data_IF_310191044839
#
_entry.id   IF_310191044839
#
_cell.length_a   1.000
_cell.length_b   1.000
_cell.length_c   1.000
_cell.angle_alpha   90.00
_cell.angle_beta   90.00
_cell.angle_gamma   90.00
#
_symmetry.space_group_name_H-M   'P 1'
#
loop_
_entity.id
_entity.type
_entity.pdbx_description
1 polymer ?
#
# COMPACT_ATOMS: atom_id res chain seq x y z
N UNK A 1 12.37 -27.73 -8.27
CA UNK A 1 11.19 -27.47 -7.86
C UNK A 1 10.81 -25.89 -7.90
N UNK A 2 9.99 -25.64 -8.48
CA UNK A 2 9.41 -23.91 -8.78
C UNK A 2 8.84 -23.87 -7.10
N UNK A 3 9.24 -22.28 -6.64
CA UNK A 3 8.67 -21.88 -5.57
C UNK A 3 7.75 -21.27 -6.39
N UNK A 4 6.32 -21.32 -5.83
CA UNK A 4 5.23 -20.87 -6.06
C UNK A 4 4.93 -19.31 -5.62
N UNK A 5 5.38 -18.22 -6.78
CA UNK A 5 5.23 -16.97 -6.29
C UNK A 5 4.12 -16.78 -5.76
N UNK A 6 4.57 -15.56 -4.36
CA UNK A 6 3.76 -15.31 -3.24
C UNK A 6 2.84 -14.49 -4.48
N UNK A 7 1.15 -14.90 -3.83
CA UNK A 7 0.21 -13.93 -4.65
C UNK A 7 0.04 -12.64 -3.73
N UNK A 8 0.28 -11.55 -4.19
CA UNK A 8 -0.31 -10.49 -3.60
C UNK A 8 -1.67 -9.55 -3.59
N UNK A 9 -1.99 -10.29 -4.47
CA UNK A 9 -3.23 -9.43 -5.04
C UNK A 9 -4.00 -10.56 -5.61
N UNK A 10 -5.49 -10.68 -5.56
CA UNK A 10 -6.64 -11.17 -6.04
C UNK A 10 -7.18 -11.46 -7.27
N UNK A 11 -7.03 -11.93 -8.42
CA UNK A 11 -7.34 -12.67 -9.77
C UNK A 11 -8.38 -11.12 -10.05
N UNK A 12 -7.98 -10.63 -11.42
CA UNK A 12 -8.65 -9.34 -11.86
C UNK A 12 -9.14 -8.18 -11.30
N UNK A 13 -7.80 -7.66 -9.94
CA UNK A 13 -8.37 -7.01 -9.33
C UNK A 13 -8.21 -5.59 -9.81
N UNK A 14 -7.49 -5.13 -11.05
CA UNK A 14 -7.02 -4.36 -11.33
C UNK A 14 -7.60 -3.79 -12.58
N UNK A 15 -7.82 -4.69 -13.66
CA UNK A 15 -8.33 -4.65 -15.05
C UNK A 15 -9.33 -5.76 -15.55
N UNK A 16 -10.10 -5.30 -16.29
CA UNK A 16 -11.03 -6.24 -17.00
C UNK A 16 -10.62 -7.42 -18.50
N UNK A 17 -9.28 -6.68 -18.45
CA UNK A 17 -8.36 -7.35 -19.78
C UNK A 17 -7.51 -7.94 -18.99
N UNK A 18 -7.17 -9.11 -19.69
CA UNK A 18 -6.43 -10.20 -18.95
C UNK A 18 -5.00 -9.52 -18.68
N UNK A 19 -4.43 -8.86 -19.66
CA UNK A 19 -2.98 -8.58 -20.45
C UNK A 19 -2.62 -7.23 -19.08
N UNK A 20 -3.97 -6.44 -19.47
CA UNK A 20 -3.53 -5.48 -18.34
C UNK A 20 -3.59 -5.72 -17.06
N UNK A 21 -4.23 -6.17 -16.79
CA UNK A 21 -4.47 -6.84 -15.07
C UNK A 21 -3.16 -7.52 -14.90
N UNK A 22 -2.45 -8.09 -15.51
CA UNK A 22 -1.37 -9.09 -15.73
C UNK A 22 -0.43 -8.08 -15.60
N UNK A 23 -0.21 -7.22 -16.25
CA UNK A 23 1.10 -5.80 -16.15
C UNK A 23 1.09 -5.21 -14.54
N UNK A 24 -0.43 -4.65 -14.35
CA UNK A 24 -0.25 -4.15 -13.19
C UNK A 24 -0.05 -5.00 -11.79
N UNK A 25 -0.68 -5.93 -12.32
CA UNK A 25 -0.14 -7.56 -11.17
C UNK A 25 1.47 -7.36 -11.00
N UNK A 26 1.80 -7.91 -12.02
CA UNK A 26 3.29 -8.03 -12.07
C UNK A 26 4.38 -6.98 -11.52
N UNK A 27 3.91 -5.61 -11.97
CA UNK A 27 4.72 -4.40 -11.87
C UNK A 27 4.42 -4.09 -10.21
N UNK A 28 3.44 -4.26 -9.23
CA UNK A 28 2.93 -3.91 -8.10
C UNK A 28 3.94 -5.31 -7.43
N UNK A 29 3.54 -6.64 -7.84
CA UNK A 29 4.21 -7.54 -6.94
C UNK A 29 5.78 -7.27 -6.93
N UNK A 30 5.92 -7.13 -8.23
CA UNK A 30 7.90 -6.88 -8.09
C UNK A 30 7.90 -5.58 -6.91
N UNK A 31 7.58 -4.98 -6.82
CA UNK A 31 7.52 -3.99 -5.88
C UNK A 31 8.40 -4.04 -4.23
N UNK A 32 6.82 -5.12 -4.11
CA UNK A 32 6.11 -5.51 -3.18
C UNK A 32 7.42 -6.54 -2.52
N UNK A 33 7.90 -7.01 -3.41
CA UNK A 33 8.77 -8.64 -3.62
C UNK A 33 10.14 -7.60 -3.14
N UNK A 34 10.40 -6.78 -3.58
CA UNK A 34 11.76 -6.21 -3.40
C UNK A 34 11.80 -5.50 -2.14
N UNK A 35 10.35 -4.83 -1.89
CA UNK A 35 10.50 -4.43 -0.42
C UNK A 35 10.50 -5.44 0.70
N UNK A 36 10.46 -6.64 0.36
CA UNK A 36 10.28 -7.52 1.35
C UNK A 36 9.04 -7.73 2.08
N UNK A 37 7.79 -7.27 1.31
CA UNK A 37 6.81 -6.87 2.27
C UNK A 37 5.72 -8.22 1.96
N UNK A 38 5.25 -8.71 3.42
CA UNK A 38 4.29 -10.06 3.66
C UNK A 38 2.51 -9.36 2.46
N UNK A 39 2.27 -10.43 1.89
CA UNK A 39 1.03 -10.84 1.56
C UNK A 39 0.10 -10.49 2.23
N UNK A 40 -1.03 -8.89 2.18
CA UNK A 40 -1.89 -9.10 2.83
C UNK A 40 -2.91 -9.90 2.70
N UNK A 41 -3.38 -10.35 1.15
CA UNK A 41 -4.44 -11.17 0.80
C UNK A 41 -3.80 -12.56 1.36
N UNK A 42 -2.75 -13.01 1.46
CA UNK A 42 -2.10 -14.67 2.19
C UNK A 42 -2.63 -14.22 3.80
N UNK A 43 -2.59 -12.88 4.50
CA UNK A 43 -2.71 -12.52 6.00
C UNK A 43 -4.28 -12.74 6.23
N UNK A 44 -5.46 -12.39 5.04
CA UNK A 44 -6.72 -12.59 5.12
C UNK A 44 -7.12 -13.81 5.25
N UNK A 45 -6.89 -15.29 5.22
CA UNK A 45 -6.65 -16.15 5.48
C UNK A 45 -6.76 -16.68 7.29
N UNK A 46 -6.32 -15.24 8.44
CA UNK A 46 -6.01 -15.25 9.73
C UNK A 46 -7.62 -14.67 10.11
N UNK A 47 -8.58 -15.05 10.51
CA UNK A 47 -9.29 -14.22 10.97
C UNK A 47 -9.56 -12.82 11.92
N UNK A 48 -7.48 -13.21 12.56
CA UNK A 48 -7.32 -12.09 13.81
C UNK A 48 -6.56 -11.20 13.20
N UNK A 49 -6.00 -11.25 11.95
CA UNK A 49 -5.09 -10.39 11.31
C UNK A 49 -5.92 -9.30 11.00
N UNK A 50 -5.08 -7.71 11.58
CA UNK A 50 -5.55 -6.41 11.05
C UNK A 50 -4.39 -5.71 10.90
N UNK A 51 -4.44 -5.36 9.17
CA UNK A 51 -3.36 -4.72 9.03
C UNK A 51 -3.82 -3.71 7.96
N UNK A 52 -3.31 -2.57 7.69
CA UNK A 52 -3.25 -1.25 6.15
C UNK A 52 -1.79 -1.38 5.97
N UNK A 53 -1.69 -1.08 4.28
CA UNK A 53 -0.74 -0.81 3.93
C UNK A 53 -0.76 0.33 2.82
N UNK A 54 -0.11 0.73 2.99
CA UNK A 54 0.21 2.30 1.89
C UNK A 54 1.57 1.99 0.76
N UNK A 55 1.45 1.58 -0.37
CA UNK A 55 2.35 1.65 -1.50
C UNK A 55 2.72 2.47 -2.15
N UNK A 56 3.63 3.29 -2.39
CA UNK A 56 3.69 4.80 -3.15
C UNK A 56 4.97 4.07 -4.37
N UNK A 57 4.38 4.31 -5.53
CA UNK A 57 5.12 4.34 -6.41
C UNK A 57 5.32 5.17 -7.63
N UNK A 58 6.06 6.30 -7.17
CA UNK A 58 6.64 7.19 -7.83
C UNK A 58 7.45 7.01 -9.11
N UNK A 59 6.75 7.15 -10.28
CA UNK A 59 7.74 6.83 -11.45
C UNK A 59 8.87 7.06 -11.63
N UNK A 60 9.67 8.01 -10.97
CA UNK A 60 11.33 8.71 -10.98
C UNK A 60 12.44 8.01 -9.59
N UNK A 61 11.35 7.73 -8.53
CA UNK A 61 11.61 7.50 -7.09
C UNK A 61 11.50 6.53 -6.66
N UNK A 62 12.33 6.36 -5.03
CA UNK A 62 12.40 4.98 -4.59
C UNK A 62 10.76 4.83 -4.28
N UNK A 63 10.49 3.65 -4.38
CA UNK A 63 9.70 2.36 -3.87
C UNK A 63 9.16 2.70 -2.60
N UNK A 64 8.40 2.86 -1.62
CA UNK A 64 7.86 2.97 -0.27
C UNK A 64 6.55 2.38 0.25
N UNK A 65 6.77 1.29 0.59
CA UNK A 65 5.84 1.20 1.90
C UNK A 65 5.94 1.00 3.23
N UNK A 66 4.40 1.70 3.60
CA UNK A 66 4.24 2.04 5.15
C UNK A 66 3.11 1.10 5.57
N UNK A 67 3.17 -0.07 6.25
CA UNK A 67 2.39 -0.48 6.65
C UNK A 67 2.26 -0.55 8.36
N UNK A 68 0.73 -0.34 8.63
CA UNK A 68 0.44 -0.60 10.28
C UNK A 68 -0.07 -2.24 10.28
N UNK A 69 0.25 -2.40 11.56
CA UNK A 69 -0.54 -4.00 12.08
C UNK A 69 -1.10 -3.59 13.33
N UNK A 70 -2.20 -3.78 13.37
CA UNK A 70 -3.09 -3.70 14.40
C UNK A 70 -3.10 -4.55 16.01
N UNK A 71 -2.83 -4.56 16.79
CA UNK A 71 -2.78 -5.57 17.95
C UNK A 71 -3.94 -6.00 18.12
N UNK A 72 -4.51 -7.00 19.04
CA UNK A 72 -5.05 -7.04 19.90
C UNK A 72 -5.66 -6.66 21.08
N UNK A 73 -4.49 -5.48 21.70
CA UNK A 73 -4.55 -4.83 22.68
C UNK A 73 -4.97 -3.36 22.21
N UNK A 74 -5.04 -2.93 21.03
CA UNK A 74 -5.34 -1.48 20.17
C UNK A 74 -4.14 -0.85 19.90
N UNK A 75 -3.03 -1.32 20.41
CA UNK A 75 -1.80 -1.06 19.84
C UNK A 75 -1.60 -1.16 18.37
N UNK A 76 -0.98 -0.51 17.76
CA UNK A 76 0.34 -1.13 16.57
C UNK A 76 1.52 -1.06 16.31
N UNK A 77 2.09 -1.64 15.34
CA UNK A 77 2.77 -1.53 14.79
C UNK A 77 3.12 -1.30 13.72
N UNK A 78 3.88 0.06 13.74
CA UNK A 78 4.45 0.68 11.96
C UNK A 78 5.74 0.13 11.21
N UNK A 79 5.45 -0.31 10.41
CA UNK A 79 6.93 -0.79 9.20
C UNK A 79 7.02 0.13 8.34
N UNK A 80 7.89 0.97 8.30
CA UNK A 80 8.33 1.37 6.83
C UNK A 80 9.10 1.00 6.15
N UNK A 81 9.30 0.60 4.96
CA UNK A 81 10.38 0.03 3.81
C UNK A 81 10.68 1.45 3.15
N UNK A 82 12.00 1.20 2.35
CA UNK A 82 12.07 1.73 1.27
C UNK A 82 13.21 0.58 -0.01
N UNK A 83 12.99 0.55 -0.86
CA UNK A 83 14.00 0.00 -1.96
C UNK A 83 14.73 1.09 -2.22
N UNK A 84 15.76 0.59 -3.41
CA UNK A 84 17.28 1.61 -4.03
C UNK A 84 16.50 1.79 -5.22
N UNK A 85 15.66 1.18 -6.16
CA UNK A 85 15.25 1.67 -7.66
C UNK A 85 13.90 2.77 -7.57
N UNK A 86 13.37 2.68 -8.92
CA UNK A 86 12.52 3.48 -8.75
C UNK A 86 10.78 2.41 -8.99
N UNK A 87 9.33 3.41 -8.63
CA UNK A 87 8.77 3.28 -8.52
C UNK A 87 7.91 2.63 -9.74
N UNK A 88 8.16 3.15 -10.49
CA UNK A 88 7.87 2.83 -12.41
C UNK A 88 8.73 2.60 -13.07
N UNK A 89 9.92 1.88 -12.58
CA UNK A 89 11.06 0.92 -13.14
C UNK A 89 11.15 -0.25 -12.40
N UNK A 90 12.32 -0.66 -12.39
CA UNK A 90 12.92 -1.67 -11.75
C UNK A 90 13.19 -1.41 -9.66
N UNK A 91 12.95 -2.21 -9.31
CA UNK A 91 12.82 -1.62 -7.56
C UNK A 91 13.69 -1.75 -6.86
N UNK A 92 14.69 -1.99 -7.59
CA UNK A 92 16.08 -2.16 -6.97
C UNK A 92 15.79 -3.41 -5.72
N UNK A 93 16.25 -3.17 -4.44
CA UNK A 93 16.44 -3.67 -3.13
C UNK A 93 16.20 -3.39 -2.15
N UNK A 94 16.11 -3.69 -0.62
CA UNK A 94 15.67 -3.22 0.21
C UNK A 94 16.86 -2.59 1.07
N UNK A 95 16.59 -1.01 1.03
CA UNK A 95 17.51 -0.13 1.56
C UNK A 95 17.08 0.33 3.10
N UNK A 96 15.51 0.39 3.32
CA UNK A 96 15.14 0.98 4.77
C UNK A 96 14.20 -0.03 5.04
N UNK A 97 14.90 -0.64 6.18
CA UNK A 97 13.71 -1.30 7.09
C UNK A 97 13.55 -1.14 8.40
N UNK A 98 12.69 -0.02 9.05
CA UNK A 98 12.32 0.03 10.28
C UNK A 98 11.04 0.14 10.77
N UNK A 99 10.71 -0.45 11.96
CA UNK A 99 9.55 -0.51 12.97
C UNK A 99 9.57 0.34 14.20
N UNK A 100 8.51 0.59 14.35
CA UNK A 100 7.94 1.28 15.84
C UNK A 100 6.62 0.85 16.05
N UNK A 101 6.91 1.11 17.26
CA UNK A 101 5.27 0.78 17.96
C UNK A 101 4.48 2.25 17.63
N UNK A 102 3.19 2.12 17.76
CA UNK A 102 2.02 3.09 18.20
C UNK A 102 1.34 2.64 19.10
N UNK A 103 0.84 4.04 19.67
CA UNK A 103 -0.02 4.29 20.88
C UNK A 103 -1.33 3.52 20.37
N UNK A 104 -2.56 3.45 21.29
CA UNK A 104 -4.19 2.66 20.88
C UNK A 104 -4.16 4.11 20.41
N UNK A 105 -3.87 5.42 21.01
CA UNK A 105 -4.83 6.74 20.66
C UNK A 105 -4.19 6.93 19.24
N UNK A 106 -2.88 6.94 18.42
CA UNK A 106 -2.76 7.10 17.13
C UNK A 106 -3.17 5.74 15.95
N UNK A 107 -3.27 4.36 16.59
CA UNK A 107 -4.04 3.60 15.94
C UNK A 107 -5.31 3.62 15.61
N UNK A 108 -5.92 3.72 16.84
CA UNK A 108 -7.64 4.10 16.76
C UNK A 108 -7.83 5.42 15.49
N UNK A 109 -7.07 6.86 15.58
CA UNK A 109 -7.02 8.17 14.72
C UNK A 109 -6.78 7.52 13.15
N UNK A 110 -6.00 6.57 12.99
CA UNK A 110 -6.06 5.88 11.76
C UNK A 110 -7.04 4.85 11.47
N UNK A 111 -7.80 3.87 12.53
CA UNK A 111 -8.72 3.27 11.89
C UNK A 111 -10.26 4.09 12.06
N UNK A 112 -10.13 4.79 12.64
CA UNK A 112 -11.28 6.13 12.44
C UNK A 112 -11.47 7.00 10.85
N UNK A 113 -10.23 6.79 10.52
CA UNK A 113 -10.08 7.63 9.39
C UNK A 113 -10.41 6.65 8.04
N UNK A 114 -10.02 5.22 8.20
CA UNK A 114 -10.16 3.96 7.34
C UNK A 114 -11.52 4.03 7.24
N UNK A 115 -12.67 4.50 8.47
CA UNK A 115 -14.22 4.35 8.31
C UNK A 115 -15.04 5.64 8.10
N UNK A 116 -14.33 7.01 8.22
CA UNK A 116 -14.78 8.25 7.84
C UNK A 116 -14.45 8.07 6.13
N UNK A 117 -13.48 7.77 5.32
CA UNK A 117 -12.76 7.91 4.14
C UNK A 117 -13.82 6.46 3.61
N UNK A 118 -14.77 5.62 4.02
CA UNK A 118 -15.38 4.97 3.34
C UNK A 118 -14.31 3.80 3.22
N UNK A 119 -13.29 3.31 3.25
CA UNK A 119 -12.14 2.53 2.33
C UNK A 119 -12.44 0.96 1.76
N UNK A 120 -13.39 0.26 2.66
CA UNK A 120 -14.07 -0.70 2.04
C UNK A 120 -14.95 -0.78 1.42
N UNK A 121 -15.71 0.40 1.14
CA UNK A 121 -16.56 0.60 -0.23
C UNK A 121 -16.24 1.03 -1.75
N UNK A 122 -14.16 1.20 -1.39
CA UNK A 122 -13.78 2.25 -2.51
C UNK A 122 -13.59 1.23 -3.58
N UNK A 123 -13.62 1.49 -4.87
CA UNK A 123 -13.60 0.64 -6.02
C UNK A 123 -11.56 0.42 -6.21
N UNK A 124 -11.81 -1.11 -6.72
CA UNK A 124 -10.09 -0.79 -6.82
C UNK A 124 -9.19 -0.09 -7.35
N UNK A 125 -9.92 0.79 -8.62
CA UNK A 125 -9.42 1.36 -8.98
C UNK A 125 -10.04 2.66 -8.94
N UNK A 126 -9.47 3.97 -8.88
CA UNK A 126 -10.53 5.24 -8.61
C UNK A 126 -9.72 6.17 -9.87
N UNK A 127 -10.65 6.51 -10.52
CA UNK A 127 -10.50 7.59 -11.48
C UNK A 127 -9.57 6.85 -12.84
N UNK A 128 -9.79 5.74 -12.88
CA UNK A 128 -9.09 5.30 -14.19
C UNK A 128 -8.84 5.96 -15.46
N UNK A 129 -9.70 6.29 -15.84
CA UNK A 129 -9.31 7.52 -16.93
C UNK A 129 -7.97 8.54 -16.68
N UNK A 130 -7.82 8.91 -15.45
CA UNK A 130 -7.03 10.15 -15.02
C UNK A 130 -5.50 9.34 -15.04
N UNK A 131 -5.18 8.11 -15.62
CA UNK A 131 -3.89 7.60 -15.79
C UNK A 131 -2.67 8.15 -16.82
N UNK A 132 -1.83 8.42 -15.95
CA UNK A 132 -0.64 9.32 -16.72
C UNK A 132 0.27 8.27 -16.86
N UNK A 133 1.60 8.72 -17.66
CA UNK A 133 2.91 8.28 -17.91
C UNK A 133 3.72 8.80 -16.97
N UNK A 134 3.59 9.90 -16.14
CA UNK A 134 5.09 10.59 -15.28
C UNK A 134 4.05 11.06 -14.22
N UNK A 135 3.89 10.36 -13.14
CA UNK A 135 3.18 10.59 -11.86
C UNK A 135 3.81 9.63 -10.60
N UNK A 136 2.58 9.22 -10.21
CA UNK A 136 3.02 7.85 -9.32
C UNK A 136 1.53 7.19 -8.53
N UNK A 137 1.93 5.89 -8.75
CA UNK A 137 0.71 4.86 -8.11
C UNK A 137 0.57 4.96 -6.37
N UNK A 138 -0.62 5.24 -6.08
CA UNK A 138 -1.01 4.73 -4.88
C UNK A 138 -1.98 3.58 -4.58
N UNK A 139 -1.11 2.80 -3.51
CA UNK A 139 -1.72 1.71 -2.90
C UNK A 139 -2.25 1.39 -1.87
N UNK A 140 -3.36 1.84 -1.58
CA UNK A 140 -4.16 1.34 -0.06
C UNK A 140 -5.00 -0.17 -0.18
N UNK A 141 -4.08 -0.90 0.90
CA UNK A 141 -4.43 -2.57 0.89
C UNK A 141 -5.12 -2.44 2.50
N UNK A 142 -6.26 -3.14 2.62
CA UNK A 142 -6.33 -3.51 4.26
C UNK A 142 -6.90 -5.25 4.04
N UNK A 143 -6.73 -5.53 5.31
CA UNK A 143 -7.00 -6.82 6.15
C UNK A 143 -7.63 -6.24 7.66
N UNK A 144 -9.13 -7.19 7.64
CA UNK A 144 -9.80 -7.07 8.93
C UNK A 144 -10.92 -8.15 8.93
N UNK A 145 -11.62 -9.32 9.85
CA UNK A 145 -11.78 -10.26 9.86
C UNK A 145 -11.96 -10.95 8.61
N UNK A 146 -11.10 -11.60 8.14
CA UNK A 146 -10.90 -12.29 7.38
C UNK A 146 -11.07 -12.06 5.78
N UNK A 147 -11.65 -10.46 6.01
CA UNK A 147 -11.25 -9.79 4.85
C UNK A 147 -10.13 -8.84 4.06
N UNK A 148 -10.46 -9.09 2.55
CA UNK A 148 -9.04 -8.34 1.63
C UNK A 148 -9.67 -6.95 1.08
N UNK A 149 -9.17 -5.40 1.15
CA UNK A 149 -9.62 -5.00 0.16
C UNK A 149 -8.45 -4.05 -0.62
N UNK A 150 -8.58 -3.77 -1.72
CA UNK A 150 -7.56 -2.72 -1.95
C UNK A 150 -8.08 -1.37 -2.27
N UNK A 151 -7.41 -0.33 -2.85
CA UNK A 151 -8.10 0.32 -3.68
C UNK A 151 -7.13 1.65 -3.96
N UNK A 152 -6.74 1.97 -5.61
CA UNK A 152 -5.89 2.68 -6.15
C UNK A 152 -5.79 3.41 -6.61
N UNK A 153 -4.99 4.49 -6.81
CA UNK A 153 -5.56 5.95 -7.56
C UNK A 153 -4.34 6.76 -7.75
N UNK A 154 -4.13 6.78 -9.61
CA UNK A 154 -3.01 7.77 -9.80
C UNK A 154 -2.92 9.12 -9.66
N UNK A 155 -1.61 9.34 -8.68
CA UNK A 155 -1.40 11.04 -8.42
C UNK A 155 -2.27 11.37 -8.09
N UNK A 156 -2.83 10.99 -6.75
CA UNK A 156 -3.91 11.91 -6.24
C UNK A 156 -3.44 12.97 -5.48
N UNK A 157 -4.58 14.19 -5.33
CA UNK A 157 -4.09 15.69 -5.05
C UNK A 157 -5.11 15.50 -3.66
N UNK A 158 -6.14 14.80 -3.66
CA UNK A 158 -7.01 14.77 -2.47
C UNK A 158 -7.92 13.26 -2.73
N UNK A 159 -8.65 13.57 -1.45
CA UNK A 159 -9.61 12.35 -1.69
C UNK A 159 -9.10 11.40 -0.41
N UNK A 160 -9.94 10.10 -0.48
CA UNK A 160 -9.85 9.26 0.00
C UNK A 160 -8.19 8.63 0.36
N UNK A 161 -7.55 7.98 -0.99
CA UNK A 161 -6.26 7.51 -1.29
C UNK A 161 -4.90 8.47 -0.64
N UNK A 162 -5.27 9.56 -0.91
CA UNK A 162 -4.54 10.76 -0.85
C UNK A 162 -4.64 10.63 0.74
N UNK A 163 -5.68 11.09 1.54
CA UNK A 163 -5.76 11.41 2.86
C UNK A 163 -5.18 9.91 3.63
N UNK A 164 -5.42 8.82 3.20
CA UNK A 164 -5.22 7.24 3.86
C UNK A 164 -3.26 7.53 3.88
N UNK A 165 -2.97 7.81 2.63
CA UNK A 165 -1.61 7.72 2.13
C UNK A 165 -0.79 8.93 3.07
N UNK A 166 -1.15 10.12 2.67
CA UNK A 166 -0.93 11.12 3.86
C UNK A 166 -0.78 10.59 5.50
N UNK A 167 -1.73 10.08 5.90
CA UNK A 167 -1.80 10.00 7.38
C UNK A 167 -1.15 8.76 7.59
N UNK A 168 -0.26 7.11 6.55
CA UNK A 168 0.17 6.10 7.11
C UNK A 168 2.07 7.18 7.07
N UNK A 169 1.63 7.96 5.72
CA UNK A 169 3.65 8.53 5.56
C UNK A 169 3.94 9.53 6.10
N UNK A 170 3.22 10.15 6.40
CA UNK A 170 3.54 11.53 6.99
C UNK A 170 3.26 11.58 8.54
N UNK A 171 1.86 11.38 8.70
CA UNK A 171 1.59 11.33 10.29
C UNK A 171 1.45 10.22 11.19
N UNK A 172 2.20 9.39 10.88
CA UNK A 172 2.48 8.32 11.25
C UNK A 172 3.61 7.73 11.30
N UNK A 173 4.08 7.44 10.24
CA UNK A 173 5.77 7.04 9.70
C UNK A 173 6.71 8.49 9.81
N UNK A 174 6.04 9.80 9.93
CA UNK A 174 6.80 11.01 10.16
C UNK A 174 7.66 11.05 8.71
N UNK A 175 7.73 10.34 7.78
CA UNK A 175 8.74 11.07 6.20
C UNK A 175 9.02 12.10 6.01
N UNK A 176 10.08 12.16 5.39
CA UNK A 176 10.48 13.86 4.88
C UNK A 176 10.65 13.45 3.37
N UNK A 177 9.60 14.29 2.78
CA UNK A 177 10.00 13.54 0.84
C UNK A 177 10.08 15.01 0.87
N UNK A 178 11.01 15.88 -0.44
CA UNK A 178 11.40 16.51 -0.93
C UNK A 178 9.81 17.15 -2.07
N UNK A 179 9.22 18.26 -1.58
CA UNK A 179 8.27 19.27 -2.14
C UNK A 179 8.00 18.56 -4.13
N UNK A 180 9.29 19.01 -4.53
CA UNK A 180 9.60 18.35 -5.86
C UNK A 180 9.20 16.50 -6.26
N UNK A 181 9.76 16.02 -5.35
CA UNK A 181 9.31 14.40 -5.21
C UNK A 181 7.84 14.08 -4.53
N UNK A 182 7.06 15.23 -4.30
CA UNK A 182 5.50 14.88 -3.56
C UNK A 182 4.45 15.04 -5.07
N UNK A 183 3.92 13.44 -5.68
CA UNK A 183 3.01 13.39 -6.41
C UNK A 183 2.49 11.52 -6.70
#
# INVERSE_FOLDING_TARGET
VATAQTAYFPNHAFDEDAQLNKFVNDWYTSQLAALQEPSLLKQSKNPSAQSYRFLWLRTFHHPIAVRLEVKADGTGILTTKIASGAGGYAPGHLVTNTSKPLTRQQTESFLYKIDTDKFWELPPVLLKEQQGNDGSQWIIEGVKDGKYHLATQWTPSQGPIHDLGIALAFGLAGLTIPKTEMY
#
